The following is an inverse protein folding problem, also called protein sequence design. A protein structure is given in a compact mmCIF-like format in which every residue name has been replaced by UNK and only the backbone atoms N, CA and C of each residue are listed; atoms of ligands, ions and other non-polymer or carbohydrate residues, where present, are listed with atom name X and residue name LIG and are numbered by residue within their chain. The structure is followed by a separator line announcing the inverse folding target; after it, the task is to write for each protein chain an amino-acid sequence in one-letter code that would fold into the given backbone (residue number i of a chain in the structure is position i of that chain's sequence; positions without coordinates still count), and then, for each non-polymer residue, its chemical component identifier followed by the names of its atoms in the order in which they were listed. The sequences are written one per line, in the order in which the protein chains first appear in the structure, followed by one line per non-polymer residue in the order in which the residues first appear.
data_IF_239636242628
#
_entry.id   IF_239636242628
#
_cell.length_a   1.000
_cell.length_b   1.000
_cell.length_c   1.000
_cell.angle_alpha   90.00
_cell.angle_beta   90.00
_cell.angle_gamma   90.00
#
_symmetry.space_group_name_H-M   'P 1'
#
loop_
_entity.id
_entity.type
_entity.pdbx_description
1 polymer ?
#
# COMPACT_ATOMS: atom_id res chain seq x y z
N UNK A 1 -7.58 -23.02 -4.35
CA UNK A 1 -6.58 -22.30 -4.72
C UNK A 1 -5.68 -23.19 -4.47
N UNK A 2 -4.42 -23.70 -4.95
CA UNK A 2 -3.70 -24.58 -4.34
C UNK A 2 -2.84 -23.90 -3.08
N UNK A 3 -1.73 -24.25 -2.23
CA UNK A 3 -1.69 -23.53 -1.12
C UNK A 3 -0.16 -22.75 -1.76
N UNK A 4 0.06 -21.87 -0.86
CA UNK A 4 1.07 -20.86 -1.12
C UNK A 4 2.15 -21.62 -0.78
N UNK A 5 3.59 -21.36 -1.28
CA UNK A 5 4.84 -22.00 -1.00
C UNK A 5 5.29 -20.85 -0.65
N UNK A 6 6.26 -20.78 0.66
CA UNK A 6 7.10 -19.23 0.56
C UNK A 6 8.24 -20.07 0.68
N UNK A 7 9.67 -19.14 0.31
CA UNK A 7 10.76 -18.99 0.72
C UNK A 7 11.20 -17.83 0.94
N UNK A 8 11.96 -18.26 2.45
CA UNK A 8 12.75 -17.25 3.00
C UNK A 8 13.73 -16.60 2.90
N UNK A 9 14.52 -15.71 2.71
CA UNK A 9 16.29 -15.15 2.22
C UNK A 9 16.36 -14.40 3.00
N UNK A 10 17.59 -14.00 3.57
CA UNK A 10 18.28 -12.97 4.20
C UNK A 10 19.91 -13.03 3.61
N UNK A 11 19.49 -11.55 3.15
CA UNK A 11 20.96 -11.22 1.36
C UNK A 11 20.32 -11.86 0.25
N UNK A 12 21.47 -12.63 -0.23
CA UNK A 12 21.99 -13.18 -1.60
C UNK A 12 21.90 -14.72 -1.16
N UNK A 13 21.93 -14.97 0.18
CA UNK A 13 22.60 -16.31 -0.53
C UNK A 13 21.53 -17.78 0.73
N UNK A 14 20.60 -17.33 1.49
CA UNK A 14 20.34 -18.24 2.47
C UNK A 14 18.81 -18.25 2.13
N UNK A 15 18.36 -19.59 2.24
CA UNK A 15 16.85 -20.09 1.92
C UNK A 15 16.78 -21.10 2.77
N UNK A 16 15.37 -20.82 3.14
CA UNK A 16 14.78 -21.68 3.82
C UNK A 16 12.86 -21.80 3.35
N UNK A 17 12.48 -23.25 3.35
CA UNK A 17 11.44 -23.03 2.58
C UNK A 17 10.35 -23.20 3.70
N UNK A 18 9.17 -22.47 3.69
CA UNK A 18 8.02 -22.39 4.36
C UNK A 18 7.23 -23.83 4.87
N UNK A 19 6.45 -23.93 5.85
CA UNK A 19 5.25 -25.15 6.04
C UNK A 19 4.08 -23.71 5.11
N UNK A 20 2.85 -25.18 4.87
CA UNK A 20 1.96 -24.48 4.64
C UNK A 20 0.80 -23.85 5.26
N UNK A 21 0.39 -22.44 5.24
CA UNK A 21 -0.72 -21.88 5.35
C UNK A 21 -0.09 -20.36 6.20
N UNK A 22 -0.62 -19.25 6.02
CA UNK A 22 -0.05 -18.05 6.72
C UNK A 22 0.08 -17.80 7.77
N UNK A 23 -0.59 -18.53 9.11
CA UNK A 23 -0.03 -18.51 10.85
C UNK A 23 1.68 -19.36 10.09
N UNK A 24 1.49 -20.32 10.10
CA UNK A 24 2.12 -21.05 10.26
C UNK A 24 3.77 -20.69 9.70
N UNK A 25 3.45 -20.21 8.58
CA UNK A 25 4.25 -19.37 7.88
C UNK A 25 5.15 -18.04 8.60
N UNK A 26 4.26 -17.80 9.13
CA UNK A 26 4.49 -16.45 9.89
C UNK A 26 5.13 -16.43 11.08
N UNK A 27 4.87 -17.98 11.45
CA UNK A 27 5.71 -18.35 12.83
C UNK A 27 7.00 -18.74 12.52
N UNK A 28 6.87 -19.90 11.60
CA UNK A 28 8.38 -19.68 10.50
C UNK A 28 9.26 -18.41 10.45
N UNK A 29 8.54 -17.36 10.19
CA UNK A 29 9.65 -16.47 9.12
C UNK A 29 9.96 -15.68 10.83
N UNK A 30 9.00 -15.33 12.02
CA UNK A 30 9.97 -15.45 13.03
C UNK A 30 10.97 -15.60 13.90
N UNK A 31 10.90 -17.39 13.55
CA UNK A 31 12.23 -17.86 14.17
C UNK A 31 13.64 -17.58 13.16
N UNK A 32 13.08 -17.48 11.51
CA UNK A 32 13.81 -17.19 10.54
C UNK A 32 14.95 -15.93 10.86
N UNK A 33 13.73 -14.81 11.13
CA UNK A 33 14.21 -13.52 11.37
C UNK A 33 15.23 -13.34 12.65
N UNK A 34 14.61 -13.97 14.01
CA UNK A 34 15.18 -13.96 15.00
C UNK A 34 16.78 -14.58 14.84
N UNK A 35 16.72 -15.69 14.12
CA UNK A 35 18.29 -16.34 13.51
C UNK A 35 19.38 -15.45 12.81
N UNK A 36 18.96 -14.83 12.23
CA UNK A 36 19.42 -13.16 11.09
C UNK A 36 18.76 -12.07 11.46
N UNK A 37 18.64 -12.03 12.71
CA UNK A 37 18.77 -10.66 13.50
C UNK A 37 19.44 -9.33 12.70
N UNK A 38 21.00 -9.80 12.48
CA UNK A 38 21.62 -9.10 11.90
C UNK A 38 21.39 -8.72 10.75
N UNK A 39 20.58 -9.02 9.81
CA UNK A 39 20.52 -9.49 8.44
C UNK A 39 20.04 -7.50 8.34
N UNK A 40 20.76 -7.00 6.90
CA UNK A 40 20.01 -5.54 6.58
C UNK A 40 18.87 -5.61 5.50
N UNK A 41 18.68 -6.77 5.28
CA UNK A 41 17.43 -7.32 4.84
C UNK A 41 16.40 -8.81 5.41
N UNK A 42 15.52 -8.87 4.80
CA UNK A 42 14.63 -9.97 4.88
C UNK A 42 13.78 -10.07 3.48
N UNK A 43 13.96 -11.13 2.98
CA UNK A 43 13.10 -11.76 1.75
C UNK A 43 11.86 -12.60 2.01
N UNK A 44 10.94 -12.60 1.48
CA UNK A 44 9.98 -13.56 1.59
C UNK A 44 9.78 -13.67 -0.15
N UNK A 45 9.46 -14.92 -1.06
CA UNK A 45 9.18 -15.14 -2.15
C UNK A 45 7.77 -15.97 -2.27
N UNK A 46 7.25 -15.39 -3.16
CA UNK A 46 5.71 -16.93 -3.21
C UNK A 46 6.43 -16.87 -5.03
N UNK A 47 7.21 -18.23 -5.13
CA UNK A 47 7.82 -18.23 -6.95
C UNK A 47 6.59 -18.45 -7.82
N UNK A 48 5.70 -19.11 -7.05
CA UNK A 48 4.17 -19.36 -8.38
C UNK A 48 3.75 -18.39 -8.40
N UNK A 49 3.50 -17.46 -8.02
CA UNK A 49 2.72 -16.02 -7.91
C UNK A 49 3.50 -14.68 -8.95
N UNK A 50 4.88 -15.63 -8.76
CA UNK A 50 6.00 -14.43 -8.62
C UNK A 50 6.34 -13.28 -7.91
N UNK A 51 5.47 -13.07 -6.74
CA UNK A 51 5.61 -11.82 -5.86
C UNK A 51 6.78 -12.06 -4.95
N UNK A 52 6.95 -11.06 -4.33
CA UNK A 52 8.07 -11.05 -3.13
C UNK A 52 7.13 -9.89 -1.98
N UNK A 53 7.96 -9.75 -0.64
CA UNK A 53 7.71 -8.92 -0.04
C UNK A 53 9.22 -8.72 0.32
N UNK A 54 10.21 -7.65 0.43
CA UNK A 54 11.57 -7.28 1.18
C UNK A 54 11.30 -6.43 2.52
N UNK A 55 11.88 -6.60 3.29
CA UNK A 55 12.15 -5.85 4.82
C UNK A 55 13.56 -5.54 4.78
N UNK A 56 13.38 -3.79 4.44
CA UNK A 56 14.60 -3.29 4.12
C UNK A 56 14.62 -2.65 5.63
N UNK A 57 15.62 -3.74 6.42
CA UNK A 57 15.50 -3.40 7.85
C UNK A 57 16.11 -1.72 8.46
N UNK A 58 17.74 -1.91 7.77
CA UNK A 58 18.29 -0.64 7.83
C UNK A 58 18.17 0.61 7.38
N UNK A 59 16.70 0.60 6.66
CA UNK A 59 16.36 1.80 5.70
C UNK A 59 15.14 2.11 6.63
N UNK A 60 14.43 1.07 7.62
CA UNK A 60 12.97 1.09 7.43
C UNK A 60 11.57 1.64 7.01
N UNK A 61 12.09 0.50 5.69
CA UNK A 61 11.13 0.37 4.79
C UNK A 61 10.86 -0.74 4.28
N UNK A 62 9.70 -0.75 3.41
CA UNK A 62 9.74 -2.70 2.32
C UNK A 62 9.26 -2.45 1.32
N UNK A 63 9.84 -3.11 0.41
CA UNK A 63 9.61 -3.24 -1.06
C UNK A 63 8.66 -4.63 -1.18
N UNK A 64 7.72 -4.19 -2.22
CA UNK A 64 7.12 -5.24 -2.76
C UNK A 64 7.28 -5.27 -3.70
N UNK A 65 7.51 -6.51 -4.71
CA UNK A 65 7.62 -6.93 -6.01
C UNK A 65 6.66 -8.12 -6.50
N UNK A 66 6.18 -7.41 -8.04
CA UNK A 66 5.20 -8.73 -8.93
C UNK A 66 5.89 -8.55 -10.34
N UNK A 67 6.20 -9.98 -11.00
CA UNK A 67 6.31 -10.15 -12.19
C UNK A 67 5.53 -9.26 -12.95
N UNK A 68 6.01 -8.53 -14.03
CA UNK A 68 4.76 -8.42 -15.19
C UNK A 68 4.96 -8.80 -16.72
N UNK A 69 3.66 -9.60 -17.08
CA UNK A 69 3.80 -10.48 -18.46
C UNK A 69 4.12 -9.24 -19.60
N UNK A 70 5.51 -10.03 -19.80
CA UNK A 70 6.38 -9.23 -21.00
C UNK A 70 7.32 -8.22 -20.46
N UNK A 71 7.88 -8.24 -19.51
CA UNK A 71 8.68 -7.45 -18.69
C UNK A 71 9.52 -8.27 -17.91
N UNK A 72 11.20 -8.03 -18.26
CA UNK A 72 11.97 -8.14 -17.97
C UNK A 72 12.51 -8.09 -16.54
N UNK A 73 11.91 -6.89 -16.33
CA UNK A 73 12.28 -6.42 -14.37
C UNK A 73 11.06 -6.58 -13.82
N UNK A 74 10.89 -6.94 -12.79
CA UNK A 74 9.26 -7.27 -12.04
C UNK A 74 9.27 -5.31 -11.32
N UNK A 75 8.08 -5.33 -11.47
CA UNK A 75 7.39 -4.01 -10.94
C UNK A 75 7.54 -4.17 -9.44
N UNK A 76 8.13 -3.02 -8.77
CA UNK A 76 8.83 -3.10 -7.45
C UNK A 76 7.98 -1.39 -7.10
N UNK A 77 7.75 -1.80 -5.82
CA UNK A 77 7.33 -0.47 -4.78
C UNK A 77 7.77 -0.65 -3.63
N UNK A 78 8.41 0.66 -3.16
CA UNK A 78 8.71 0.40 -1.70
C UNK A 78 7.34 1.64 -0.69
N UNK A 79 7.69 0.88 0.37
CA UNK A 79 6.74 1.48 1.38
C UNK A 79 7.51 1.93 2.69
N UNK A 80 7.68 3.12 3.60
CA UNK A 80 8.15 3.35 4.83
C UNK A 80 7.21 2.71 6.08
N UNK A 81 7.93 2.10 6.73
CA UNK A 81 7.86 1.40 8.17
C UNK A 81 8.10 2.48 9.34
N UNK A 82 6.99 3.42 9.73
CA UNK A 82 7.13 4.14 10.91
C UNK A 82 7.76 3.78 11.95
N UNK A 83 8.15 2.19 12.23
CA UNK A 83 8.20 1.94 13.43
C UNK A 83 8.32 0.30 13.17
N UNK A 84 9.60 0.01 13.45
CA UNK A 84 9.70 -1.23 13.50
C UNK A 84 8.67 -3.19 14.11
N UNK A 85 8.28 -2.51 14.66
CA UNK A 85 7.23 -3.43 15.27
C UNK A 85 6.11 -4.02 14.41
N UNK A 86 6.30 -2.79 13.16
CA UNK A 86 4.82 -2.76 12.17
C UNK A 86 5.29 -3.70 11.30
N UNK A 87 6.46 -3.89 10.99
CA UNK A 87 7.34 -5.13 9.81
C UNK A 87 6.24 -6.30 9.80
N UNK A 88 6.09 -7.13 11.22
CA UNK A 88 4.82 -8.21 11.17
C UNK A 88 3.54 -7.96 10.78
N UNK A 89 3.29 -6.52 10.68
CA UNK A 89 1.83 -6.61 9.82
C UNK A 89 1.76 -7.00 8.42
N UNK A 90 3.28 -6.25 8.18
CA UNK A 90 3.46 -6.07 6.60
C UNK A 90 3.87 -7.58 5.68
N UNK A 91 4.43 -8.59 6.95
CA UNK A 91 4.55 -10.16 6.45
C UNK A 91 3.36 -11.03 6.99
N UNK A 92 2.80 -11.01 7.69
CA UNK A 92 1.36 -11.64 7.97
C UNK A 92 0.56 -10.97 6.68
N UNK A 93 0.21 -10.03 6.05
CA UNK A 93 -0.56 -9.95 5.24
C UNK A 93 -0.28 -10.29 4.29
N UNK A 94 0.81 -10.37 3.72
CA UNK A 94 1.87 -11.02 2.27
C UNK A 94 1.59 -12.24 2.32
N UNK A 95 1.40 -13.11 3.32
CA UNK A 95 1.65 -14.44 3.73
C UNK A 95 0.21 -15.06 3.43
N UNK A 96 -1.21 -13.89 3.75
CA UNK A 96 -2.47 -14.03 3.77
C UNK A 96 -2.95 -14.16 2.47
N UNK A 97 -2.47 -12.88 1.60
CA UNK A 97 -3.20 -12.65 0.44
C UNK A 97 -2.06 -12.24 -0.38
N UNK A 98 -0.71 -12.27 -0.41
CA UNK A 98 0.60 -12.28 -1.28
C UNK A 98 0.83 -10.81 -1.54
N UNK A 99 1.27 -10.15 -3.05
CA UNK A 99 1.46 -8.79 -3.00
C UNK A 99 0.02 -7.41 -2.95
N UNK A 100 -1.35 -8.03 -3.12
CA UNK A 100 -2.41 -7.28 -2.99
C UNK A 100 -2.83 -7.50 -1.38
N UNK A 101 -2.04 -8.04 -0.29
CA UNK A 101 -2.34 -8.32 0.80
C UNK A 101 -2.18 -7.02 1.50
N UNK A 102 -0.93 -6.48 1.24
CA UNK A 102 -0.18 -5.29 1.78
C UNK A 102 -0.81 -3.73 0.92
N UNK A 103 -1.73 -3.84 0.11
CA UNK A 103 -2.01 -2.36 -0.69
C UNK A 103 -2.57 -1.20 0.35
N UNK A 104 -3.09 -1.69 1.57
CA UNK A 104 -3.63 -1.05 2.40
C UNK A 104 -2.38 -0.56 3.70
N UNK A 105 -1.13 -1.01 3.32
CA UNK A 105 -0.10 -0.52 3.80
C UNK A 105 0.64 0.66 4.38
N UNK A 106 -0.05 1.90 3.76
CA UNK A 106 0.45 2.94 3.51
C UNK A 106 0.85 3.44 2.30
N UNK A 107 1.35 4.56 2.04
CA UNK A 107 1.80 4.93 0.56
C UNK A 107 2.82 4.00 -0.41
N UNK A 108 2.58 3.81 -1.24
CA UNK A 108 3.25 2.93 -1.82
C UNK A 108 4.40 3.62 -3.32
N UNK A 109 5.52 3.58 -3.20
CA UNK A 109 6.25 4.53 -4.02
C UNK A 109 6.90 3.82 -5.52
N UNK A 110 7.33 4.34 -6.10
CA UNK A 110 8.10 3.72 -7.27
C UNK A 110 9.80 3.23 -7.41
N UNK A 111 10.45 4.50 -6.66
CA UNK A 111 11.76 5.25 -6.24
C UNK A 111 12.16 4.76 -5.06
N UNK A 112 12.90 3.99 -4.26
CA UNK A 112 13.31 4.18 -2.93
C UNK A 112 13.61 5.13 -2.16
N UNK A 113 14.51 6.35 -3.17
CA UNK A 113 14.73 7.20 -3.00
C UNK A 113 13.50 8.50 -2.48
N UNK A 114 12.45 8.11 -3.12
CA UNK A 114 11.20 8.87 -2.62
C UNK A 114 10.61 8.97 -1.47
N UNK A 115 11.21 8.02 -0.68
CA UNK A 115 10.67 7.91 0.81
C UNK A 115 11.36 8.72 1.66
N UNK A 116 12.50 9.34 1.11
CA UNK A 116 13.52 10.55 1.58
C UNK A 116 12.96 11.99 1.60
N UNK A 117 11.83 12.08 0.47
CA UNK A 117 10.83 13.34 0.38
C UNK A 117 9.85 14.00 1.52
N UNK A 118 9.53 14.90 1.60
CA UNK A 118 8.29 15.43 1.96
C UNK A 118 7.15 14.93 2.29
N UNK A 119 6.09 14.62 3.02
CA UNK A 119 5.24 13.35 2.60
C UNK A 119 4.68 14.23 1.43
N UNK A 120 4.17 15.51 1.58
CA UNK A 120 3.51 16.09 0.13
C UNK A 120 3.99 15.55 -1.20
N UNK A 121 4.94 15.75 -1.31
CA UNK A 121 6.20 15.92 -2.49
C UNK A 121 5.79 13.94 -2.82
N UNK A 122 6.07 13.04 -1.96
CA UNK A 122 5.75 11.59 -1.51
C UNK A 122 4.44 11.61 -2.79
N UNK A 123 3.37 12.26 -1.94
CA UNK A 123 1.70 11.96 -2.44
C UNK A 123 1.80 12.62 -4.42
N UNK A 124 2.67 13.80 -4.41
CA UNK A 124 2.59 14.26 -5.70
C UNK A 124 3.19 13.15 -6.31
N UNK A 125 4.07 12.79 -6.40
CA UNK A 125 5.29 12.06 -7.18
C UNK A 125 4.54 10.72 -7.39
N UNK A 126 4.12 9.97 -6.33
CA UNK A 126 2.47 8.93 -6.55
C UNK A 126 1.74 9.26 -7.35
N UNK A 127 0.83 10.07 -7.54
CA UNK A 127 -0.32 10.63 -8.00
C UNK A 127 0.55 10.60 -9.58
N UNK A 128 1.48 11.19 -10.00
CA UNK A 128 2.55 11.31 -11.01
C UNK A 128 2.76 10.30 -11.60
N UNK A 129 3.07 8.91 -11.13
CA UNK A 129 3.33 7.79 -11.61
C UNK A 129 1.88 6.68 -12.19
N UNK A 130 1.05 6.89 -11.83
CA UNK A 130 -0.59 6.92 -12.28
C UNK A 130 -0.70 7.45 -13.61
N UNK A 131 -0.52 6.50 -14.85
CA UNK A 131 -0.65 7.21 -16.00
C UNK A 131 -1.91 6.89 -16.30
N UNK A 132 -2.55 6.30 -16.30
CA UNK A 132 -4.00 6.33 -17.05
C UNK A 132 -5.17 6.61 -15.91
N UNK A 133 -6.28 7.06 -16.72
CA UNK A 133 -7.70 7.54 -15.95
C UNK A 133 -8.39 6.70 -14.96
N UNK A 134 -8.24 5.46 -15.40
CA UNK A 134 -8.56 4.11 -14.83
C UNK A 134 -7.63 4.04 -13.48
N UNK A 135 -6.59 3.74 -13.72
CA UNK A 135 -5.56 3.87 -12.71
C UNK A 135 -6.02 4.60 -11.65
N UNK A 136 -6.02 6.26 -12.05
CA UNK A 136 -6.35 7.08 -11.34
C UNK A 136 -7.95 6.71 -10.53
N UNK A 137 -8.79 6.34 -10.98
CA UNK A 137 -10.12 6.61 -10.80
C UNK A 137 -10.17 5.08 -9.38
N UNK A 138 -9.25 3.71 -9.76
CA UNK A 138 -8.78 2.98 -8.96
C UNK A 138 -8.14 3.35 -7.99
N UNK A 139 -7.25 4.67 -7.92
CA UNK A 139 -6.57 4.39 -6.84
C UNK A 139 -7.51 5.69 -5.38
N UNK A 140 -8.27 6.45 -6.74
CA UNK A 140 -8.73 7.07 -5.25
C UNK A 140 -10.15 6.26 -4.95
N UNK A 141 -10.74 5.26 -5.12
CA UNK A 141 -11.58 4.29 -4.87
C UNK A 141 -10.69 3.59 -3.66
N UNK A 142 -9.81 3.34 -4.19
CA UNK A 142 -8.78 2.70 -2.81
C UNK A 142 -8.57 3.52 -1.91
N UNK A 143 -7.84 4.32 -1.64
CA UNK A 143 -7.69 5.28 -0.88
C UNK A 143 -9.23 5.60 0.39
N UNK A 144 -10.34 5.68 -0.38
CA UNK A 144 -11.79 5.74 -0.16
C UNK A 144 -11.84 4.59 0.71
N UNK A 145 -11.49 3.58 0.35
CA UNK A 145 -11.95 2.38 0.86
C UNK A 145 -11.35 1.79 2.34
N UNK A 146 -10.53 2.48 2.30
CA UNK A 146 -9.61 2.57 3.47
C UNK A 146 -9.66 3.22 5.28
N UNK A 147 -10.13 4.23 4.59
CA UNK A 147 -10.56 5.07 5.69
C UNK A 147 -12.05 6.28 5.37
N UNK A 148 -12.09 6.01 4.15
CA UNK A 148 -13.69 6.96 3.67
C UNK A 148 -15.17 6.36 4.38
N UNK A 149 -16.11 7.36 4.08
CA UNK A 149 -17.41 6.87 4.23
C UNK A 149 -18.43 7.67 2.97
N UNK A 150 -19.52 7.62 2.96
CA UNK A 150 -20.66 8.49 2.50
C UNK A 150 -21.09 9.19 3.11
N UNK A 151 -21.14 10.86 2.97
CA UNK A 151 -21.70 11.58 4.45
C UNK A 151 -23.15 11.71 4.66
N UNK A 152 -23.47 11.67 5.63
CA UNK A 152 -25.04 11.56 6.15
C UNK A 152 -26.07 12.07 4.63
N UNK A 153 -25.68 13.14 4.23
CA UNK A 153 -26.61 14.02 3.32
C UNK A 153 -26.47 12.92 1.98
N UNK A 154 -25.65 12.28 1.36
CA UNK A 154 -25.26 11.03 0.51
C UNK A 154 -24.82 11.84 -0.65
N UNK A 155 -24.63 13.16 -0.54
CA UNK A 155 -23.90 13.89 -1.45
C UNK A 155 -22.19 14.02 -1.82
N UNK A 156 -21.51 13.52 -0.56
CA UNK A 156 -20.14 13.55 -0.73
C UNK A 156 -19.24 12.17 -0.35
N UNK A 157 -18.29 11.93 -0.80
CA UNK A 157 -17.35 10.85 -0.65
C UNK A 157 -16.27 11.66 0.37
N UNK A 158 -16.23 11.28 1.43
CA UNK A 158 -15.56 11.85 2.56
C UNK A 158 -14.51 10.51 2.70
N UNK A 159 -12.85 11.06 2.79
CA UNK A 159 -11.55 10.42 2.60
C UNK A 159 -10.99 10.91 4.16
N UNK A 160 -10.26 9.93 4.33
CA UNK A 160 -9.55 9.94 5.93
C UNK A 160 -10.45 10.15 6.89
N UNK A 161 -11.06 9.39 6.99
CA UNK A 161 -12.50 9.74 8.49
C UNK A 161 -11.58 10.00 9.65
N UNK A 162 -11.51 10.50 10.30
CA UNK A 162 -11.28 11.47 11.80
C UNK A 162 -9.47 11.46 11.84
N UNK A 163 -9.26 11.39 10.55
CA UNK A 163 -7.70 11.34 10.37
C UNK A 163 -7.28 13.37 10.27
N UNK A 164 -6.13 13.49 10.84
CA UNK A 164 -5.61 14.99 11.18
C UNK A 164 -4.67 14.81 10.32
N UNK A 165 -4.23 16.24 9.90
CA UNK A 165 -3.34 16.25 8.87
C UNK A 165 -2.26 15.68 9.02
N UNK A 166 -1.06 15.62 9.71
CA UNK A 166 -0.15 15.25 10.36
C UNK A 166 -0.23 13.37 9.64
N UNK A 167 -1.59 13.13 10.09
CA UNK A 167 -1.52 11.62 9.90
C UNK A 167 -1.55 10.91 8.64
N UNK A 168 -2.04 11.89 7.41
CA UNK A 168 -2.11 11.99 6.44
C UNK A 168 -1.82 12.88 4.78
N UNK A 169 -0.73 13.63 5.56
CA UNK A 169 -0.29 14.08 4.70
C UNK A 169 0.14 13.62 3.17
N UNK A 170 1.15 12.86 3.38
CA UNK A 170 1.55 11.90 1.98
C UNK A 170 0.52 11.53 1.18
N UNK A 171 -0.68 10.85 1.54
CA UNK A 171 -1.93 10.26 1.14
C UNK A 171 -2.93 11.24 0.69
N UNK A 172 -2.83 12.32 1.51
CA UNK A 172 -3.77 13.66 1.25
C UNK A 172 -3.07 14.37 0.04
N UNK A 173 -1.94 14.14 0.39
CA UNK A 173 -1.41 15.02 -1.40
C UNK A 173 -1.37 14.72 -2.70
N UNK A 174 -1.54 12.83 -2.70
CA UNK A 174 -1.72 12.14 -3.47
C UNK A 174 -3.50 12.08 -3.65
N UNK A 175 -4.31 11.95 -3.38
CA UNK A 175 -5.56 12.55 -3.05
C UNK A 175 -5.75 13.51 -4.02
N UNK A 176 -5.45 14.92 -3.72
CA UNK A 176 -5.64 16.06 -4.31
C UNK A 176 -5.50 16.15 -5.62
N UNK A 177 -4.19 15.74 -5.80
CA UNK A 177 -3.58 15.55 -7.23
C UNK A 177 -4.32 14.98 -8.22
N UNK A 178 -5.00 13.71 -7.77
CA UNK A 178 -5.65 12.91 -8.30
C UNK A 178 -7.09 13.36 -8.65
N UNK A 179 -7.85 14.14 -7.50
CA UNK A 179 -9.15 14.52 -7.50
C UNK A 179 -8.64 15.79 -8.80
N UNK A 180 -7.46 16.62 -8.47
CA UNK A 180 -7.49 17.64 -9.84
C UNK A 180 -7.95 17.34 -10.93
N UNK A 181 -6.76 16.01 -10.84
CA UNK A 181 -6.49 15.73 -12.39
C UNK A 181 -7.87 14.85 -12.46
N UNK A 182 -8.63 14.25 -12.38
CA UNK A 182 -9.89 13.19 -12.83
C UNK A 182 -10.59 15.05 -12.69
N UNK A 183 -10.88 16.12 -12.79
CA UNK A 183 -11.72 17.16 -12.59
C UNK A 183 -12.62 17.25 -11.37
N UNK A 184 -12.83 16.04 -10.95
CA UNK A 184 -13.34 15.78 -9.70
C UNK A 184 -13.55 17.24 -8.58
N UNK A 185 -14.69 17.32 -7.96
CA UNK A 185 -15.43 18.46 -7.21
C UNK A 185 -14.80 18.51 -6.18
N UNK A 186 -13.74 19.14 -5.40
CA UNK A 186 -14.06 19.21 -3.83
C UNK A 186 -14.75 20.18 -3.49
N UNK A 187 -15.40 19.85 -1.71
CA UNK A 187 -16.11 20.95 -1.41
C UNK A 187 -14.88 21.48 -0.35
N UNK A 188 -15.58 22.20 0.39
CA UNK A 188 -14.63 22.68 1.57
C UNK A 188 -15.79 21.75 3.07
N UNK A 189 -14.49 20.99 3.60
CA UNK A 189 -15.48 20.47 5.25
C UNK A 189 -15.86 21.13 5.70
N UNK A 190 -17.60 20.45 6.26
CA UNK A 190 -18.32 21.36 7.49
C UNK A 190 -17.58 21.81 8.72
N UNK A 191 -18.01 22.99 9.52
CA UNK A 191 -17.68 22.95 10.80
C UNK A 191 -17.32 21.76 12.18
N UNK A 192 -15.82 21.73 11.80
CA UNK A 192 -16.02 20.13 13.25
C UNK A 192 -15.59 18.96 12.88
N UNK A 193 -15.51 18.98 11.25
CA UNK A 193 -14.54 18.30 10.80
C UNK A 193 -13.33 17.58 10.86
N UNK A 194 -12.33 16.99 10.67
CA UNK A 194 -11.03 16.77 11.14
C UNK A 194 -9.95 17.62 9.97
N UNK A 195 -9.26 18.20 10.14
CA UNK A 195 -8.26 18.58 9.50
C UNK A 195 -7.56 17.89 8.58
N UNK A 196 -7.66 16.43 8.71
CA UNK A 196 -6.90 15.59 7.23
C UNK A 196 -8.08 15.33 6.24
N UNK A 197 -9.60 15.57 6.65
CA UNK A 197 -10.59 14.91 5.74
C UNK A 197 -10.31 15.74 4.50
N UNK A 198 -10.92 14.92 3.84
CA UNK A 198 -10.93 15.54 2.05
C UNK A 198 -12.39 15.20 1.61
N UNK A 199 -13.10 16.17 1.32
CA UNK A 199 -15.26 15.66 0.79
C UNK A 199 -14.49 15.83 -0.84
N UNK A 200 -15.16 14.87 -1.23
CA UNK A 200 -15.10 14.98 -2.81
C UNK A 200 -16.57 14.72 -3.27
N UNK A 201 -17.12 15.43 -3.92
CA UNK A 201 -18.94 15.23 -4.61
C UNK A 201 -18.86 14.37 -4.70
N UNK A 202 -19.82 13.66 -5.43
CA UNK A 202 -20.50 12.39 -5.78
C UNK A 202 -19.88 12.31 -7.13
N UNK A 203 -19.61 11.63 -7.83
CA UNK A 203 -19.37 12.12 -9.13
C UNK A 203 -19.69 10.29 -9.81
N UNK A 204 -20.53 10.32 -11.15
CA UNK A 204 -21.32 9.09 -11.63
C UNK A 204 -20.13 8.09 -11.96
N UNK A 205 -19.01 8.25 -12.38
CA UNK A 205 -17.60 7.54 -12.96
C UNK A 205 -17.29 6.59 -11.40
N UNK A 206 -17.20 7.12 -10.20
CA UNK A 206 -17.25 6.55 -9.10
C UNK A 206 -17.85 5.59 -8.38
N UNK A 207 -18.93 5.93 -8.93
CA UNK A 207 -20.30 5.05 -8.35
C UNK A 207 -20.24 3.84 -9.13
N UNK A 208 -20.28 4.24 -10.70
CA UNK A 208 -20.06 3.13 -11.58
C UNK A 208 -19.21 2.06 -11.01
N UNK A 209 -18.05 2.62 -10.33
CA UNK A 209 -17.01 1.13 -9.92
C UNK A 209 -17.66 0.79 -8.44
N UNK A 210 -17.85 1.33 -7.80
CA UNK A 210 -18.37 0.32 -6.60
C UNK A 210 -19.62 -0.30 -6.51
N UNK A 211 -20.49 0.00 -7.79
CA UNK A 211 -21.44 -0.83 -7.99
C UNK A 211 -20.91 -2.11 -8.90
N UNK A 212 -19.95 -1.95 -9.16
CA UNK A 212 -18.77 -3.37 -9.31
C UNK A 212 -18.65 -3.97 -8.09
N UNK A 213 -18.26 -3.58 -7.12
CA UNK A 213 -17.66 -3.87 -6.38
C UNK A 213 -18.47 -4.83 -5.00
N UNK A 214 -19.83 -4.32 -4.98
CA UNK A 214 -21.13 -5.16 -4.44
C UNK A 214 -21.42 -5.91 -4.96
#
# INVERSE_FOLDING_TARGET
MAPRQFIFRAGEAEQQRCPDGAQAAYEAFQAYADEHADAESLRIEDEAAGEALVLLLTRGAVARTRAVAGSAEPHTEYCAVARPTLYGRFVMRFLEDGYAGVDHSGLWLRELADLDAPPEEQGERRAAAVSTEREALDEVLRMWSDSGYVDPTDQYYVFFDTHTLEMSRAERAELLALVGRLGLERADPPAGAASGEVWVRKDERLEAELEQWS
#
